data_IF_871854397504
#
_entry.id   IF_871854397504
#
_cell.length_a   1.000
_cell.length_b   1.000
_cell.length_c   1.000
_cell.angle_alpha   90.00
_cell.angle_beta   90.00
_cell.angle_gamma   90.00
#
_symmetry.space_group_name_H-M   'P 1'
#
loop_
_entity.id
_entity.type
_entity.pdbx_description
1 polymer ?
#
# COMPACT_ATOMS: atom_id res chain seq x y z
N UNK A 1 -27.26 26.87 -42.86
CA UNK A 1 -26.33 25.68 -43.40
C UNK A 1 -25.02 25.76 -42.55
N UNK A 2 -25.34 25.18 -40.90
CA UNK A 2 -24.14 24.76 -40.38
C UNK A 2 -24.42 24.22 -38.78
N UNK A 3 -25.63 23.34 -39.14
CA UNK A 3 -25.89 22.73 -38.35
C UNK A 3 -25.59 21.22 -37.91
N UNK A 4 -24.80 20.80 -39.01
CA UNK A 4 -24.53 19.17 -38.47
C UNK A 4 -22.98 18.98 -38.09
N UNK A 5 -22.38 19.70 -38.38
CA UNK A 5 -21.03 19.66 -38.38
C UNK A 5 -20.11 19.49 -36.83
N UNK A 6 -21.39 20.09 -35.58
CA UNK A 6 -21.16 20.37 -34.40
C UNK A 6 -21.37 19.09 -33.37
N UNK A 7 -22.09 17.76 -33.65
CA UNK A 7 -22.30 16.73 -33.52
C UNK A 7 -21.40 15.77 -33.46
N UNK A 8 -19.98 16.09 -33.91
CA UNK A 8 -19.04 14.66 -34.07
C UNK A 8 -17.69 15.18 -33.47
N UNK A 9 -17.73 16.15 -32.58
CA UNK A 9 -16.45 16.38 -31.33
C UNK A 9 -16.36 16.19 -30.29
N UNK A 10 -17.75 15.24 -29.72
CA UNK A 10 -17.98 15.21 -28.45
C UNK A 10 -17.52 13.67 -27.90
N UNK A 11 -17.21 12.97 -29.08
CA UNK A 11 -17.01 11.45 -28.76
C UNK A 11 -16.13 10.88 -28.42
N UNK A 12 -14.89 12.15 -28.53
CA UNK A 12 -13.08 11.49 -28.57
C UNK A 12 -12.66 11.55 -26.51
N UNK A 13 -13.66 12.49 -26.20
CA UNK A 13 -12.90 12.73 -24.73
C UNK A 13 -12.83 11.68 -23.72
N UNK A 14 -13.26 9.94 -23.95
CA UNK A 14 -13.85 8.67 -23.14
C UNK A 14 -12.55 7.98 -22.54
N UNK A 15 -11.47 8.17 -23.17
CA UNK A 15 -10.51 7.35 -22.47
C UNK A 15 -8.88 7.97 -22.11
N UNK A 16 -9.34 8.35 -20.81
CA UNK A 16 -8.33 8.93 -20.03
C UNK A 16 -8.32 9.31 -18.80
N UNK A 17 -8.54 7.99 -17.70
CA UNK A 17 -8.21 8.11 -16.33
C UNK A 17 -8.14 7.14 -15.17
N UNK A 18 -7.64 6.17 -15.64
CA UNK A 18 -6.42 5.70 -14.47
C UNK A 18 -5.73 6.38 -13.85
N UNK A 19 -6.12 6.80 -12.71
CA UNK A 19 -5.41 7.13 -11.73
C UNK A 19 -5.64 6.44 -10.91
N UNK A 20 -4.95 5.52 -10.31
CA UNK A 20 -4.52 4.73 -9.08
C UNK A 20 -4.83 5.66 -7.65
N UNK A 21 -5.90 5.66 -6.59
CA UNK A 21 -5.72 6.56 -5.91
C UNK A 21 -5.01 5.84 -5.17
N UNK A 22 -3.82 5.93 -4.60
CA UNK A 22 -3.19 5.56 -3.44
C UNK A 22 -4.05 6.14 -1.82
N UNK A 23 -5.37 5.84 -1.65
CA UNK A 23 -5.73 6.17 -0.47
C UNK A 23 -4.49 5.77 1.11
N UNK A 24 -4.02 6.77 1.11
CA UNK A 24 -3.07 6.75 2.25
C UNK A 24 -3.69 7.10 3.40
N UNK A 25 -5.13 6.87 4.15
CA UNK A 25 -5.12 7.29 5.58
C UNK A 25 -6.18 6.46 5.84
N UNK A 26 -5.60 5.15 6.11
CA UNK A 26 -6.35 4.36 7.66
C UNK A 26 -5.28 4.42 8.67
N UNK A 27 -5.39 5.13 9.91
CA UNK A 27 -5.19 4.84 11.42
C UNK A 27 -4.15 4.33 11.17
N UNK A 28 -2.66 5.38 11.38
CA UNK A 28 -1.69 5.05 12.09
C UNK A 28 -1.86 4.98 13.44
N UNK A 29 -2.89 5.90 14.27
CA UNK A 29 -3.33 5.80 15.61
C UNK A 29 -4.04 4.88 16.23
N UNK A 30 -4.94 3.72 15.36
CA UNK A 30 -5.85 2.81 16.32
C UNK A 30 -5.10 1.40 15.63
N UNK A 31 -3.54 1.12 15.56
CA UNK A 31 -3.38 -0.29 14.78
C UNK A 31 -2.58 -1.00 16.16
N UNK A 32 -3.17 -2.32 16.37
CA UNK A 32 -3.15 -3.03 17.53
C UNK A 32 -1.56 -3.07 17.57
N UNK A 33 -0.49 -3.20 18.78
CA UNK A 33 0.62 -3.52 18.90
C UNK A 33 1.14 -4.45 17.85
N UNK A 34 2.21 -4.76 17.81
CA UNK A 34 2.89 -5.88 17.05
C UNK A 34 2.92 -6.83 17.95
N UNK A 35 3.08 -8.36 17.19
CA UNK A 35 3.26 -9.62 18.88
C UNK A 35 4.82 -9.42 18.64
N UNK A 36 4.67 -10.00 20.06
CA UNK A 36 6.21 -9.91 20.44
C UNK A 36 7.18 -11.31 19.03
N UNK A 37 6.32 -12.26 18.80
CA UNK A 37 7.69 -12.85 18.17
C UNK A 37 7.64 -12.34 16.50
N UNK A 38 6.66 -11.14 16.32
CA UNK A 38 7.27 -10.84 15.30
C UNK A 38 8.52 -9.26 15.57
N UNK A 39 8.28 -8.82 16.30
CA UNK A 39 9.48 -7.87 16.88
C UNK A 39 10.56 -8.51 16.96
N UNK A 40 10.87 -9.57 17.17
CA UNK A 40 12.41 -10.76 17.51
C UNK A 40 12.44 -11.01 15.82
N UNK A 41 11.60 -11.53 15.26
CA UNK A 41 12.00 -11.64 13.73
C UNK A 41 12.42 -10.91 12.93
N UNK A 42 11.79 -9.39 13.02
CA UNK A 42 12.32 -8.38 12.42
C UNK A 42 13.94 -7.89 12.17
N UNK A 43 14.08 -8.16 10.56
CA UNK A 43 15.58 -7.52 10.17
C UNK A 43 15.89 -5.88 10.86
N UNK A 44 16.83 -5.39 11.45
CA UNK A 44 17.18 -4.34 11.54
C UNK A 44 16.83 -3.18 10.54
N UNK A 45 16.96 -1.67 10.92
CA UNK A 45 16.92 -0.71 10.40
C UNK A 45 14.96 -0.90 9.34
N UNK A 46 14.21 -1.50 10.09
CA UNK A 46 12.39 -1.55 9.91
C UNK A 46 11.98 -0.82 10.94
N UNK A 47 11.20 -0.19 10.12
CA UNK A 47 10.25 1.07 11.62
C UNK A 47 9.38 0.00 11.83
N UNK A 48 9.47 -0.35 13.20
CA UNK A 48 8.41 -1.35 14.04
C UNK A 48 6.96 -0.76 14.23
N UNK A 49 7.74 0.86 14.33
CA UNK A 49 6.25 1.71 15.44
C UNK A 49 5.21 2.05 14.00
N UNK A 50 5.38 1.69 12.56
CA UNK A 50 4.67 2.09 11.51
C UNK A 50 4.04 0.82 10.48
N UNK A 51 4.76 -0.91 11.62
CA UNK A 51 4.32 -1.89 11.08
C UNK A 51 3.09 -2.03 11.07
N UNK A 52 2.46 -3.35 10.46
CA UNK A 52 1.30 -3.89 10.29
C UNK A 52 1.16 -4.98 9.80
N UNK A 53 0.37 -6.02 10.02
CA UNK A 53 -0.48 -6.99 9.32
C UNK A 53 -1.54 -6.56 8.00
N UNK A 54 -1.45 -6.31 7.05
CA UNK A 54 -1.67 -6.33 5.37
C UNK A 54 -2.84 -7.38 5.31
N UNK A 55 -4.51 -7.73 5.01
CA UNK A 55 -5.00 -8.31 5.23
C UNK A 55 -4.79 -8.81 3.76
N UNK A 56 -4.63 -8.29 2.69
CA UNK A 56 -4.74 -8.35 0.98
C UNK A 56 -3.72 -9.60 1.32
N UNK A 57 -2.55 -9.51 1.75
CA UNK A 57 -1.29 -10.85 1.51
C UNK A 57 -0.98 -11.81 2.30
N UNK A 58 -1.77 -11.16 3.82
CA UNK A 58 -1.11 -11.53 5.39
C UNK A 58 -0.21 -11.60 5.63
N UNK A 59 1.04 -10.88 5.23
CA UNK A 59 2.16 -10.35 5.46
C UNK A 59 2.16 -9.24 6.44
N UNK A 60 3.31 -8.67 7.09
CA UNK A 60 3.80 -7.55 7.69
C UNK A 60 3.94 -6.56 6.98
N UNK A 61 3.85 -5.30 6.71
CA UNK A 61 4.20 -4.25 6.33
C UNK A 61 4.95 -3.24 7.24
N UNK A 62 5.19 -2.19 6.83
CA UNK A 62 5.59 -0.89 7.36
C UNK A 62 5.74 -0.13 6.34
N UNK A 63 5.85 1.50 7.36
CA UNK A 63 6.37 2.68 6.10
C UNK A 63 7.64 3.07 6.48
N UNK A 64 8.21 3.08 5.13
CA UNK A 64 9.51 3.12 4.46
C UNK A 64 9.64 4.55 4.46
N UNK A 65 10.07 5.90 5.26
CA UNK A 65 9.72 7.01 5.19
C UNK A 65 11.20 7.70 4.37
N UNK A 66 11.38 8.03 2.92
CA UNK A 66 12.37 8.67 2.63
C UNK A 66 12.39 10.08 1.80
N UNK A 67 13.06 10.68 1.34
CA UNK A 67 13.23 12.36 1.07
C UNK A 67 12.87 12.42 0.12
N UNK A 68 12.25 11.10 -0.95
CA UNK A 68 11.78 11.49 -2.11
C UNK A 68 9.79 10.80 -2.34
N UNK A 69 9.68 9.75 -1.59
CA UNK A 69 8.73 9.21 -1.11
C UNK A 69 8.29 8.38 0.16
N UNK A 70 7.14 8.05 1.02
CA UNK A 70 6.71 7.31 1.59
C UNK A 70 5.98 6.10 1.01
N UNK A 71 7.03 4.94 0.74
CA UNK A 71 6.60 3.77 0.62
C UNK A 71 6.17 2.64 1.45
N UNK A 72 5.34 1.73 1.31
CA UNK A 72 5.05 0.65 2.04
C UNK A 72 5.93 -0.51 1.58
N UNK A 73 6.55 -1.00 2.79
CA UNK A 73 7.53 -2.42 1.87
C UNK A 73 7.43 -3.61 3.28
N UNK A 74 7.64 -4.50 2.65
CA UNK A 74 6.99 -5.75 3.06
C UNK A 74 8.40 -6.07 4.12
N UNK A 75 7.48 -6.44 5.57
CA UNK A 75 8.84 -6.50 6.96
C UNK A 75 9.22 -7.67 6.90
N UNK A 76 10.44 -7.67 6.84
CA UNK A 76 11.63 -9.11 6.42
C UNK A 76 12.45 -9.27 7.75
N UNK A 77 12.24 -10.59 7.70
CA UNK A 77 13.60 -11.30 8.72
C UNK A 77 14.86 -11.30 8.33
N UNK A 78 15.95 -11.57 9.16
CA UNK A 78 17.37 -11.16 8.85
C UNK A 78 17.91 -12.10 7.57
N UNK A 79 17.24 -12.51 7.16
CA UNK A 79 17.77 -13.45 5.63
C UNK A 79 16.68 -13.11 5.08
N UNK A 80 15.67 -11.75 5.10
CA UNK A 80 15.28 -11.35 3.78
C UNK A 80 14.07 -11.57 3.80
N UNK A 81 13.54 -12.93 3.86
CA UNK A 81 11.88 -13.25 3.52
C UNK A 81 10.87 -12.52 4.41
N UNK A 82 10.07 -12.53 3.93
CA UNK A 82 8.75 -11.71 4.27
C UNK A 82 8.29 -12.14 5.04
N UNK A 83 7.68 -11.85 6.29
CA UNK A 83 7.05 -12.44 7.10
C UNK A 83 5.16 -12.11 7.87
N UNK A 84 4.57 -13.84 7.18
CA UNK A 84 3.59 -13.89 7.26
C UNK A 84 2.88 -14.48 7.57
N UNK A 85 1.49 -14.46 8.39
CA UNK A 85 0.96 -15.26 8.63
C UNK A 85 0.08 -16.22 8.20
N UNK A 86 -0.35 -17.62 8.15
CA UNK A 86 -0.89 -18.86 7.69
C UNK A 86 -2.07 -18.15 7.69
N UNK A 87 -2.92 -18.26 6.57
CA UNK A 87 -4.34 -18.22 6.63
C UNK A 87 -4.70 -20.03 7.63
N UNK A 88 -5.68 -19.19 8.70
CA UNK A 88 -6.43 -20.53 8.93
C UNK A 88 -7.13 -21.03 7.73
N UNK A 89 -7.11 -22.47 7.37
CA UNK A 89 -8.21 -22.88 6.48
C UNK A 89 -9.46 -23.40 7.35
#
# INVERSE_FOLDING_TARGET
MYTRSALLLTTVLALGACSESFSNSQNASSRPPLPENILELAAPNQDLATAYLRPEDNCYWYMHASPVETTRLPLRTIEGNPICVKRAE
#
